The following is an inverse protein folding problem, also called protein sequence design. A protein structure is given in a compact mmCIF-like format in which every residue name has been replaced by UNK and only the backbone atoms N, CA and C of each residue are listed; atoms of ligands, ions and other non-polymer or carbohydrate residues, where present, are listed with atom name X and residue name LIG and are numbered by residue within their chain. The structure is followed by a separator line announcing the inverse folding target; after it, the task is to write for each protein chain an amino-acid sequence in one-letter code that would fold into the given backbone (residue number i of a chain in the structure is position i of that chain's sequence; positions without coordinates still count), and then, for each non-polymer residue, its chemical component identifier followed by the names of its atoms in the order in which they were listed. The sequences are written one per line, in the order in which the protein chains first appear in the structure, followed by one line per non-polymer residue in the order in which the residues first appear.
data_IF_223098398212
#
_entry.id   IF_223098398212
#
_cell.length_a   1.000
_cell.length_b   1.000
_cell.length_c   1.000
_cell.angle_alpha   90.00
_cell.angle_beta   90.00
_cell.angle_gamma   90.00
#
_symmetry.space_group_name_H-M   'P 1'
#
loop_
_entity.id
_entity.type
_entity.pdbx_description
1 polymer ?
#
# COMPACT_ATOMS: atom_id res chain seq x y z
N UNK A 1 -9.39 -8.69 -20.89
CA UNK A 1 -10.58 -7.96 -19.85
C UNK A 1 -10.95 -8.35 -18.67
N UNK A 2 -11.09 -7.74 -17.57
CA UNK A 2 -11.35 -8.43 -16.58
C UNK A 2 -12.92 -7.68 -16.13
N UNK A 3 -13.89 -8.55 -15.62
CA UNK A 3 -14.88 -8.23 -15.04
C UNK A 3 -15.19 -8.38 -13.97
N UNK A 4 -15.90 -8.27 -12.57
CA UNK A 4 -16.20 -8.50 -11.62
C UNK A 4 -17.59 -9.58 -11.50
N UNK A 5 -17.45 -10.77 -11.01
CA UNK A 5 -19.02 -10.83 -10.72
C UNK A 5 -19.67 -11.10 -9.46
N UNK A 6 -20.66 -11.05 -8.67
CA UNK A 6 -20.82 -11.51 -7.24
C UNK A 6 -20.64 -13.01 -6.72
N UNK A 7 -20.45 -13.17 -6.01
CA UNK A 7 -19.98 -14.96 -5.61
C UNK A 7 -21.75 -15.10 -5.40
N UNK A 8 -21.90 -16.27 -5.35
CA UNK A 8 -23.20 -16.83 -5.04
C UNK A 8 -22.90 -17.71 -4.31
N UNK A 9 -21.65 -18.20 -3.44
CA UNK A 9 -21.94 -19.05 -2.76
C UNK A 9 -21.35 -18.72 -1.63
N UNK A 10 -21.41 -19.52 -0.64
CA UNK A 10 -20.90 -19.53 1.05
C UNK A 10 -19.65 -19.32 1.39
N UNK A 11 -18.93 -19.26 0.36
CA UNK A 11 -17.10 -19.86 0.31
C UNK A 11 -16.55 -18.81 0.83
N UNK A 12 -15.86 -17.97 1.46
CA UNK A 12 -15.11 -16.52 1.95
C UNK A 12 -14.41 -16.95 1.05
N UNK A 13 -13.91 -15.49 -0.23
CA UNK A 13 -13.02 -15.59 -1.29
C UNK A 13 -12.24 -14.46 -0.81
N UNK A 14 -10.89 -14.34 -0.35
CA UNK A 14 -9.95 -12.95 -0.02
C UNK A 14 -8.93 -12.66 -1.20
N UNK A 15 -9.01 -11.78 -2.03
CA UNK A 15 -7.55 -11.10 -3.12
C UNK A 15 -7.34 -9.93 -2.09
N UNK A 16 -6.09 -9.92 -2.31
CA UNK A 16 -5.09 -8.67 -2.39
C UNK A 16 -4.27 -8.07 -3.32
N UNK A 17 -4.83 -6.72 -3.93
CA UNK A 17 -4.18 -6.15 -5.00
C UNK A 17 -3.39 -5.42 -4.91
N UNK A 18 -2.26 -6.02 -6.20
CA UNK A 18 -0.86 -5.32 -5.86
C UNK A 18 -0.67 -4.70 -6.65
N UNK A 19 -0.68 -3.52 -7.01
CA UNK A 19 -0.12 -2.55 -8.71
C UNK A 19 1.29 -2.62 -8.35
N UNK A 20 2.08 -2.87 -9.48
CA UNK A 20 3.39 -3.31 -9.83
C UNK A 20 3.75 -2.10 -10.90
N UNK A 21 4.55 -1.67 -11.40
CA UNK A 21 5.42 -1.20 -12.09
C UNK A 21 6.82 -1.16 -12.41
N UNK A 22 7.40 -0.85 -13.36
CA UNK A 22 9.09 -1.19 -13.75
C UNK A 22 9.79 0.18 -13.09
N UNK A 23 10.14 -0.22 -12.37
CA UNK A 23 11.34 0.73 -11.37
C UNK A 23 11.52 2.48 -12.55
N UNK A 24 11.85 2.06 -13.98
CA UNK A 24 12.34 3.04 -14.90
C UNK A 24 10.98 4.21 -14.74
N UNK A 25 10.09 3.58 -14.24
CA UNK A 25 9.34 4.82 -14.52
C UNK A 25 8.87 5.60 -13.00
N UNK A 26 9.72 5.12 -12.11
CA UNK A 26 9.48 5.83 -10.88
C UNK A 26 10.86 7.11 -11.01
N UNK A 27 10.33 8.13 -10.32
CA UNK A 27 11.47 9.31 -10.35
C UNK A 27 12.07 9.04 -9.05
N UNK A 28 13.55 9.59 -9.31
CA UNK A 28 14.15 9.47 -7.35
C UNK A 28 13.34 9.39 -6.41
N UNK A 29 12.53 11.06 -6.51
CA UNK A 29 11.64 11.74 -5.29
C UNK A 29 10.37 10.84 -5.03
N UNK A 30 9.88 10.32 -6.13
CA UNK A 30 9.01 9.12 -6.04
C UNK A 30 9.31 7.83 -4.88
N UNK A 31 10.88 7.50 -5.68
CA UNK A 31 10.94 6.29 -4.55
C UNK A 31 11.04 6.89 -2.83
N UNK A 32 11.93 8.49 -2.95
CA UNK A 32 12.27 8.47 -1.15
C UNK A 32 10.86 8.87 -0.50
N UNK A 33 9.91 9.25 -1.56
CA UNK A 33 8.59 9.43 -1.26
C UNK A 33 7.82 8.41 -0.07
N UNK A 34 7.76 7.69 -0.73
CA UNK A 34 7.41 6.04 -0.91
C UNK A 34 8.40 4.85 0.02
N UNK A 35 9.40 5.33 0.30
CA UNK A 35 10.60 5.15 1.35
C UNK A 35 9.96 5.68 2.70
N UNK A 36 9.94 6.84 3.17
CA UNK A 36 9.28 7.57 3.80
C UNK A 36 7.67 7.15 4.18
N UNK A 37 6.76 7.19 3.46
CA UNK A 37 5.70 6.47 3.72
C UNK A 37 5.60 5.04 4.40
N UNK A 38 6.36 4.17 3.69
CA UNK A 38 6.89 3.22 4.12
C UNK A 38 7.45 2.90 5.51
N UNK A 39 8.16 3.71 6.07
CA UNK A 39 8.66 3.64 7.78
C UNK A 39 7.79 4.16 8.17
N UNK A 40 6.70 4.86 7.98
CA UNK A 40 5.69 5.37 8.39
C UNK A 40 4.68 4.78 8.61
N UNK A 41 4.83 3.67 8.09
CA UNK A 41 3.17 3.05 7.95
C UNK A 41 2.33 3.17 7.09
N UNK A 42 1.92 3.97 6.06
CA UNK A 42 1.51 5.29 6.22
C UNK A 42 0.93 4.45 4.23
N UNK A 43 -0.33 4.53 4.03
CA UNK A 43 -1.32 3.88 3.10
C UNK A 43 -0.80 4.97 1.84
N UNK A 44 -0.20 4.63 0.71
CA UNK A 44 -0.03 5.70 -0.52
C UNK A 44 -1.43 5.17 -1.81
N UNK A 45 -1.12 6.22 -2.51
CA UNK A 45 -2.09 6.24 -3.89
C UNK A 45 -1.83 4.87 -4.77
N UNK A 46 -2.80 4.19 -5.19
CA UNK A 46 -3.08 2.95 -6.47
C UNK A 46 -1.64 3.26 -7.31
N UNK A 47 -0.77 4.18 -7.95
CA UNK A 47 -0.47 4.17 -8.77
C UNK A 47 1.04 4.33 -8.37
N UNK A 48 2.09 2.99 -8.42
CA UNK A 48 3.35 2.80 -7.82
C UNK A 48 4.98 3.89 -8.11
N UNK A 49 4.33 4.24 -9.27
CA UNK A 49 5.16 5.05 -9.63
C UNK A 49 5.10 6.84 -9.98
N UNK A 50 3.48 7.17 -9.81
CA UNK A 50 3.11 8.53 -10.02
C UNK A 50 2.09 8.65 -9.15
N UNK A 51 2.14 10.03 -8.85
CA UNK A 51 1.14 11.06 -7.64
C UNK A 51 1.26 9.89 -6.49
N UNK A 52 1.92 9.87 -6.06
CA UNK A 52 2.18 9.11 -4.75
C UNK A 52 1.98 10.32 -3.55
N UNK A 53 1.08 9.86 -2.73
CA UNK A 53 1.19 10.82 -1.58
C UNK A 53 0.23 9.92 -0.55
N UNK A 54 0.32 10.04 0.61
CA UNK A 54 -0.76 9.59 2.03
C UNK A 54 -1.69 10.59 1.87
N UNK A 55 -3.06 9.85 2.53
CA UNK A 55 -3.96 10.82 2.77
C UNK A 55 -3.83 11.30 4.11
N UNK A 56 -4.32 12.44 3.98
CA UNK A 56 -3.68 13.32 5.55
C UNK A 56 -4.94 13.37 6.36
N UNK A 57 -6.12 13.04 6.18
CA UNK A 57 -6.95 12.76 7.04
C UNK A 57 -7.45 11.55 7.44
N UNK A 58 -7.51 11.31 8.81
CA UNK A 58 -8.55 10.29 9.44
C UNK A 58 -9.93 9.88 8.79
N UNK A 59 -9.59 8.35 9.01
CA UNK A 59 -11.04 7.18 8.15
C UNK A 59 -11.90 7.81 9.30
N UNK A 60 -13.39 8.25 8.63
CA UNK A 60 -14.38 8.67 9.28
C UNK A 60 -15.33 7.86 9.20
N UNK A 61 -16.15 7.50 10.50
CA UNK A 61 -17.21 6.41 10.64
C UNK A 61 -18.51 7.44 10.59
N UNK A 62 -19.36 8.35 10.01
CA UNK A 62 -20.39 9.11 9.58
C UNK A 62 -19.58 10.10 10.52
N UNK A 63 -19.86 11.27 12.06
CA UNK A 63 -18.98 12.02 12.07
C UNK A 63 -18.45 12.06 12.75
N UNK A 64 -17.78 10.96 13.33
CA UNK A 64 -16.84 10.58 14.44
C UNK A 64 -15.68 10.19 13.90
N UNK A 65 -14.12 10.05 13.68
CA UNK A 65 -12.96 9.15 13.85
C UNK A 65 -13.59 7.29 13.92
N UNK A 66 -12.72 7.15 13.13
CA UNK A 66 -13.35 5.43 13.31
C UNK A 66 -12.81 5.13 14.40
N UNK A 67 -13.29 4.11 15.47
CA UNK A 67 -12.70 3.77 16.46
C UNK A 67 -11.76 2.18 16.05
N UNK A 68 -11.92 1.67 15.12
CA UNK A 68 -11.10 0.89 14.03
C UNK A 68 -9.32 1.65 13.66
N UNK A 69 -9.60 2.76 13.69
CA UNK A 69 -8.13 3.45 12.70
C UNK A 69 -7.11 3.11 13.89
N UNK A 70 -5.96 2.73 12.90
CA UNK A 70 -4.45 2.57 13.51
C UNK A 70 -3.54 3.31 12.88
N UNK A 71 -2.57 3.88 13.17
CA UNK A 71 -1.54 4.33 12.41
C UNK A 71 0.02 3.50 12.38
N UNK A 72 -0.10 2.20 12.99
CA UNK A 72 0.28 1.09 12.49
C UNK A 72 -0.35 -0.25 12.64
N UNK A 73 0.45 -1.13 11.60
CA UNK A 73 -0.08 -2.97 11.60
C UNK A 73 -0.46 -3.68 13.18
N UNK A 74 -1.38 -4.11 13.86
CA UNK A 74 -1.05 -5.19 14.49
C UNK A 74 0.05 -5.83 14.98
N UNK A 75 0.38 -6.64 14.06
CA UNK A 75 1.74 -7.32 14.11
C UNK A 75 2.76 -6.93 12.76
N UNK A 76 4.01 -6.79 12.91
CA UNK A 76 4.77 -5.86 12.61
C UNK A 76 5.71 -6.91 11.76
N UNK A 77 5.40 -6.64 10.23
CA UNK A 77 6.09 -7.05 9.27
C UNK A 77 7.80 -7.91 9.81
N UNK A 78 8.19 -9.05 9.60
CA UNK A 78 9.41 -8.66 9.32
C UNK A 78 10.51 -8.61 7.93
N UNK A 79 11.04 -7.69 8.39
CA UNK A 79 11.51 -6.42 6.84
C UNK A 79 13.13 -7.09 6.64
N UNK A 80 12.40 -8.62 5.30
CA UNK A 80 13.70 -9.20 4.91
C UNK A 80 14.32 -8.03 3.70
N UNK A 81 15.48 -9.16 3.42
CA UNK A 81 16.18 -7.90 1.96
C UNK A 81 15.30 -7.69 0.91
N UNK A 82 14.41 -9.05 0.96
CA UNK A 82 13.65 -9.30 -0.46
C UNK A 82 12.31 -8.24 -0.37
N UNK A 83 11.51 -8.30 0.93
CA UNK A 83 10.64 -7.63 0.98
C UNK A 83 10.96 -5.89 0.86
N UNK A 84 12.23 -5.17 1.09
CA UNK A 84 12.81 -4.07 1.08
C UNK A 84 13.28 -3.75 0.03
N UNK A 85 13.42 -4.98 -1.29
CA UNK A 85 13.83 -4.93 -2.47
C UNK A 85 12.76 -4.63 -3.77
N UNK A 86 10.98 -5.57 -2.81
CA UNK A 86 10.07 -5.64 -3.62
C UNK A 86 9.44 -4.00 -3.35
N UNK A 87 9.52 -3.06 -2.02
CA UNK A 87 8.71 -2.14 -1.59
C UNK A 87 9.88 -0.79 -2.23
N UNK A 88 10.66 -1.06 -3.15
CA UNK A 88 11.78 0.07 -3.71
C UNK A 88 12.67 0.83 -2.14
N UNK A 89 12.51 0.09 -1.02
CA UNK A 89 13.49 0.92 0.27
C UNK A 89 14.52 0.55 -0.24
N UNK A 90 15.41 -0.64 -1.11
CA UNK A 90 16.53 -1.32 -1.16
C UNK A 90 17.08 -1.77 -2.88
N UNK A 91 17.70 -0.92 -3.57
CA UNK A 91 18.01 -1.42 -5.29
C UNK A 91 18.40 -3.11 -5.30
N UNK A 92 17.88 -3.39 -6.25
CA UNK A 92 18.13 -4.87 -6.94
C UNK A 92 19.60 -4.72 -7.68
N UNK A 93 20.45 -5.24 -6.72
CA UNK A 93 22.26 -5.54 -7.36
C UNK A 93 22.40 -6.59 -8.13
#
# INVERSE_FOLDING_TARGET
MHYACLPEGEQIRHVQYICTTPRKFATQETLDLRKRFFDEYKGTTHWPHRNVFSVPFEPMRGDQVCPKNRKEPFEKPELTDTLLKLVGCKPYH
#
